data_IF_137929196478
#
_entry.id   IF_137929196478
#
_cell.length_a   1.000
_cell.length_b   1.000
_cell.length_c   1.000
_cell.angle_alpha   90.00
_cell.angle_beta   90.00
_cell.angle_gamma   90.00
#
_symmetry.space_group_name_H-M   'P 1'
#
loop_
_entity.id
_entity.type
_entity.pdbx_description
1 polymer ?
#
# COMPACT_ATOMS: atom_id res chain seq x y z
N UNK A 1 -9.07 -13.38 -32.25
CA UNK A 1 -8.58 -13.19 -31.46
C UNK A 1 -7.68 -12.34 -30.69
N UNK A 2 -8.48 -10.93 -30.39
CA UNK A 2 -6.92 -10.14 -30.18
C UNK A 2 -6.34 -10.34 -28.69
N UNK A 3 -5.19 -10.48 -28.41
CA UNK A 3 -5.08 -10.44 -27.10
C UNK A 3 -4.98 -9.73 -26.33
N UNK A 4 -5.21 -10.06 -25.29
CA UNK A 4 -5.33 -8.85 -24.21
C UNK A 4 -4.50 -8.00 -23.72
N UNK A 5 -4.30 -6.12 -24.41
CA UNK A 5 -3.43 -5.17 -23.90
C UNK A 5 -2.94 -5.78 -22.75
N UNK A 6 -1.46 -5.93 -22.50
CA UNK A 6 -0.76 -6.10 -21.75
C UNK A 6 -1.18 -4.50 -20.45
N UNK A 7 -1.73 -4.25 -19.60
CA UNK A 7 -1.79 -3.05 -19.25
C UNK A 7 -0.34 -2.79 -18.29
N UNK A 8 0.90 -1.94 -19.08
CA UNK A 8 1.55 -1.80 -18.78
C UNK A 8 1.54 -0.91 -17.13
N UNK A 9 1.55 -1.26 -16.34
CA UNK A 9 1.70 -0.32 -15.06
C UNK A 9 3.28 0.48 -15.95
N UNK A 10 3.29 1.71 -15.79
CA UNK A 10 4.37 2.59 -15.41
C UNK A 10 4.79 2.47 -13.91
N UNK A 11 6.12 2.08 -14.10
CA UNK A 11 6.61 2.33 -12.86
C UNK A 11 7.35 3.47 -12.23
N UNK A 12 6.36 4.15 -12.89
CA UNK A 12 6.77 5.81 -12.94
C UNK A 12 4.83 5.94 -12.06
N UNK A 13 4.75 6.43 -11.02
CA UNK A 13 3.76 7.02 -10.60
C UNK A 13 3.51 8.56 -11.81
N UNK A 14 2.31 7.43 -12.81
CA UNK A 14 2.62 9.16 -13.79
C UNK A 14 2.22 10.32 -13.81
N UNK A 15 2.20 10.68 -14.83
CA UNK A 15 1.84 12.48 -14.94
C UNK A 15 0.70 12.65 -14.72
N UNK A 16 -0.56 12.01 -14.41
CA UNK A 16 -1.74 11.89 -14.49
C UNK A 16 -2.05 11.61 -12.56
N UNK A 17 -0.82 11.76 -11.39
CA UNK A 17 -1.09 12.18 -10.23
C UNK A 17 -1.07 13.67 -10.23
N UNK A 18 -3.09 14.21 -10.42
CA UNK A 18 -3.10 14.97 -10.04
C UNK A 18 -4.41 14.71 -8.94
N UNK A 19 -4.04 14.87 -7.79
CA UNK A 19 -4.62 15.15 -6.85
C UNK A 19 -4.49 13.77 -5.78
N UNK A 20 -3.31 13.41 -5.75
CA UNK A 20 -2.58 13.03 -3.62
C UNK A 20 -2.72 14.35 -3.56
N UNK A 21 -4.31 14.18 -2.29
CA UNK A 21 -4.14 15.39 -1.55
C UNK A 21 -2.70 15.57 -0.59
N UNK A 22 -2.17 15.47 -0.92
CA UNK A 22 -1.14 15.89 0.19
C UNK A 22 -0.73 17.78 -0.83
N UNK A 23 -1.52 17.98 0.70
CA UNK A 23 -1.27 19.50 0.40
C UNK A 23 0.57 19.43 0.78
N UNK A 24 0.93 20.39 0.18
CA UNK A 24 2.73 20.61 -0.21
C UNK A 24 2.67 21.04 1.51
N UNK A 25 2.07 22.13 2.28
CA UNK A 25 2.48 22.31 3.08
C UNK A 25 1.73 21.62 4.72
N UNK A 26 0.89 20.17 4.40
CA UNK A 26 0.78 19.07 5.19
C UNK A 26 2.39 18.60 5.79
N UNK A 27 2.40 18.78 6.77
CA UNK A 27 3.71 17.94 7.69
C UNK A 27 3.21 16.43 7.89
N UNK A 28 2.32 16.26 7.11
CA UNK A 28 2.14 14.83 6.74
C UNK A 28 1.15 13.78 7.99
N UNK A 29 0.74 14.51 8.76
CA UNK A 29 -0.69 13.94 9.23
C UNK A 29 -1.55 13.89 8.24
N UNK A 30 -1.63 12.44 7.70
CA UNK A 30 -2.99 12.65 7.64
C UNK A 30 -4.20 12.94 8.34
N UNK A 31 -5.17 13.82 8.10
CA UNK A 31 -6.22 14.48 8.71
C UNK A 31 -6.82 13.68 9.42
N UNK A 32 -6.54 13.15 10.75
CA UNK A 32 -7.33 11.76 11.23
C UNK A 32 -8.24 12.91 11.96
N UNK A 33 -9.27 12.72 11.46
CA UNK A 33 -10.54 12.92 12.74
C UNK A 33 -10.66 11.98 13.86
N UNK A 34 -9.94 13.00 14.87
CA UNK A 34 -9.56 11.95 16.18
C UNK A 34 -11.11 12.06 17.13
N UNK A 35 -11.93 13.16 16.28
CA UNK A 35 -13.34 12.99 17.11
C UNK A 35 -14.37 12.24 16.84
N UNK A 36 -14.16 11.49 15.22
CA UNK A 36 -15.23 10.25 14.74
C UNK A 36 -15.46 9.66 15.45
N UNK A 37 -16.77 9.67 16.30
CA UNK A 37 -17.50 8.21 16.40
C UNK A 37 -18.37 7.53 15.98
N UNK A 38 -17.72 6.27 15.50
CA UNK A 38 -18.62 5.72 14.62
C UNK A 38 -20.13 5.17 15.48
N UNK A 39 -21.68 5.22 15.21
CA UNK A 39 -22.39 4.74 15.52
C UNK A 39 -22.47 3.32 15.95
N UNK A 40 -22.24 2.34 15.09
CA UNK A 40 -21.26 0.66 14.85
C UNK A 40 -20.05 0.46 15.01
N UNK A 41 -19.64 -0.22 15.56
CA UNK A 41 -18.27 -0.65 15.05
C UNK A 41 -18.40 -2.16 14.58
N UNK A 42 -17.82 -2.33 13.47
CA UNK A 42 -17.91 -3.80 12.69
C UNK A 42 -16.50 -4.44 12.79
N UNK A 43 -16.57 -5.89 12.79
CA UNK A 43 -15.43 -6.87 12.76
C UNK A 43 -15.12 -7.52 11.66
N UNK A 44 -14.40 -8.55 11.23
CA UNK A 44 -13.89 -9.29 10.14
C UNK A 44 -15.02 -10.11 9.76
N UNK A 45 -15.26 -10.46 8.38
CA UNK A 45 -16.49 -10.90 8.34
C UNK A 45 -18.16 -10.92 8.82
N UNK A 46 -18.09 -9.71 9.49
CA UNK A 46 -19.45 -9.18 9.80
C UNK A 46 -19.86 -9.20 8.97
N UNK A 47 -21.59 -9.31 8.63
CA UNK A 47 -22.79 -8.56 8.01
C UNK A 47 -22.54 -7.12 8.05
N UNK A 48 -21.92 -6.20 7.73
CA UNK A 48 -22.39 -5.01 7.70
C UNK A 48 -23.52 -4.39 7.55
N UNK A 49 -24.40 -4.80 6.26
CA UNK A 49 -25.77 -4.58 5.58
C UNK A 49 -26.06 -6.40 5.07
N UNK A 50 -27.29 -5.88 5.53
CA UNK A 50 -28.59 -7.24 4.77
C UNK A 50 -29.60 -6.51 4.63
N UNK A 51 -29.84 -6.12 3.55
CA UNK A 51 -31.37 -5.73 2.89
C UNK A 51 -32.35 -7.51 2.39
N UNK A 52 -31.78 -8.40 2.65
CA UNK A 52 -32.54 -9.24 2.10
C UNK A 52 -32.59 -9.55 0.35
N UNK A 53 -31.88 -8.26 -0.28
CA UNK A 53 -31.60 -8.22 -1.95
C UNK A 53 -30.39 -8.81 -2.12
N UNK A 54 -29.37 -8.22 -1.26
CA UNK A 54 -27.85 -7.85 -1.12
C UNK A 54 -27.19 -7.54 0.34
N UNK A 55 -25.93 -8.37 0.51
CA UNK A 55 -25.35 -8.47 1.83
C UNK A 55 -24.20 -7.62 1.48
N UNK A 56 -23.85 -6.76 2.42
CA UNK A 56 -22.25 -6.04 2.45
C UNK A 56 -21.47 -7.21 3.63
N UNK A 57 -20.34 -7.82 3.38
CA UNK A 57 -19.51 -8.10 4.88
C UNK A 57 -18.07 -7.42 4.53
N UNK A 58 -17.94 -7.34 5.94
CA UNK A 58 -16.86 -6.61 6.45
C UNK A 58 -15.81 -7.42 5.69
N UNK A 59 -14.81 -7.12 5.36
CA UNK A 59 -12.90 -7.43 4.77
C UNK A 59 -12.06 -7.22 5.51
N UNK A 60 -11.31 -7.31 6.75
CA UNK A 60 -10.33 -6.67 7.46
C UNK A 60 -9.25 -6.68 6.80
N UNK A 61 -8.48 -5.17 6.23
CA UNK A 61 -7.64 -5.47 5.46
C UNK A 61 -6.22 -4.13 5.64
N UNK A 62 -5.86 -4.25 7.14
CA UNK A 62 -5.32 -3.00 7.67
C UNK A 62 -3.93 -3.14 7.29
N UNK A 63 -2.66 -2.31 7.15
CA UNK A 63 -1.77 -1.74 6.68
C UNK A 63 -1.64 -0.70 5.53
N UNK A 64 -2.29 -0.27 5.18
CA UNK A 64 -2.68 0.96 4.43
C UNK A 64 -2.75 2.04 5.61
N UNK A 65 -4.23 1.61 6.44
CA UNK A 65 -4.00 2.40 7.65
C UNK A 65 -4.60 1.33 8.55
N UNK A 66 -4.14 1.61 9.89
CA UNK A 66 -4.42 0.68 11.08
C UNK A 66 -5.90 0.17 11.27
N UNK A 67 -7.06 0.33 10.44
CA UNK A 67 -8.09 0.39 10.61
C UNK A 67 -8.93 0.44 9.74
N UNK A 68 -8.52 -0.19 8.77
CA UNK A 68 -8.26 -0.42 6.91
C UNK A 68 -9.75 -1.58 6.41
N UNK A 69 -10.44 -1.50 6.30
CA UNK A 69 -11.51 -2.59 5.96
C UNK A 69 -11.77 -2.22 4.37
N UNK A 70 -12.28 -3.04 3.93
CA UNK A 70 -12.71 -4.06 2.33
C UNK A 70 -14.29 -4.07 2.80
N UNK A 71 -15.43 -3.50 1.81
CA UNK A 71 -16.51 -4.37 2.11
C UNK A 71 -16.62 -5.38 0.84
N UNK A 72 -17.06 -6.59 1.00
CA UNK A 72 -17.32 -8.03 0.07
C UNK A 72 -18.69 -7.72 -0.05
N UNK A 73 -19.34 -7.55 -1.86
CA UNK A 73 -20.84 -8.00 -2.40
C UNK A 73 -20.50 -9.52 -2.53
N UNK A 74 -21.02 -10.06 -2.09
CA UNK A 74 -20.68 -12.03 -2.03
C UNK A 74 -21.53 -11.97 -3.73
N UNK A 75 -22.83 -11.48 -3.97
CA UNK A 75 -23.56 -11.90 -5.04
C UNK A 75 -22.85 -11.38 -6.90
N UNK A 76 -22.35 -10.30 -6.38
CA UNK A 76 -21.51 -9.85 -7.90
C UNK A 76 -20.04 -10.32 -7.94
N UNK A 77 -19.68 -10.87 -6.25
CA UNK A 77 -18.30 -11.23 -6.55
C UNK A 77 -17.35 -9.98 -6.49
N UNK A 78 -17.94 -9.04 -5.99
CA UNK A 78 -17.05 -7.52 -6.22
C UNK A 78 -16.78 -7.52 -4.85
N UNK A 79 -15.91 -6.55 -4.32
CA UNK A 79 -14.75 -6.44 -3.28
C UNK A 79 -14.67 -4.77 -3.45
N UNK A 80 -15.02 -4.06 -2.96
CA UNK A 80 -15.41 -2.47 -2.71
C UNK A 80 -13.75 -2.09 -1.94
N UNK A 81 -12.35 -1.48 -2.43
CA UNK A 81 -11.57 -2.05 -1.74
C UNK A 81 -10.81 -1.01 -0.95
N UNK A 82 -11.87 0.71 -1.17
CA UNK A 82 -10.92 1.54 -0.73
C UNK A 82 -9.62 2.21 -1.15
N UNK A 83 -8.99 2.53 -0.15
CA UNK A 83 -8.18 3.07 -0.21
C UNK A 83 -6.85 1.85 -0.81
N UNK A 84 -6.82 0.74 -0.03
CA UNK A 84 -6.48 -0.44 0.07
C UNK A 84 -5.28 -0.94 -1.09
N UNK A 85 -6.53 -0.89 -2.09
CA UNK A 85 -5.82 -1.16 -3.57
C UNK A 85 -6.54 -0.34 -4.43
N UNK A 86 -5.76 0.40 -5.22
CA UNK A 86 -6.13 1.60 -6.39
C UNK A 86 -6.47 1.08 -7.63
N UNK A 87 -6.87 1.60 -8.47
CA UNK A 87 -6.83 1.45 -10.13
C UNK A 87 -5.92 1.78 -10.78
N UNK A 88 -5.16 2.92 -10.58
CA UNK A 88 -4.18 3.58 -11.14
C UNK A 88 -2.80 3.68 -10.94
N UNK A 89 -2.81 3.63 -9.24
CA UNK A 89 -1.08 3.56 -8.63
C UNK A 89 -1.05 2.90 -7.15
N UNK A 90 -0.15 2.26 -6.99
CA UNK A 90 0.58 1.22 -5.49
C UNK A 90 -0.35 2.78 -4.60
N UNK A 91 -0.86 1.82 -3.71
CA UNK A 91 -1.16 2.68 -2.47
C UNK A 91 -0.14 2.77 -2.00
N UNK A 92 0.09 4.35 -0.71
CA UNK A 92 0.71 4.59 -0.37
C UNK A 92 0.60 3.75 1.15
N UNK A 93 1.79 3.31 1.72
CA UNK A 93 1.89 2.34 3.07
C UNK A 93 2.81 3.67 4.28
N UNK A 94 2.23 4.60 5.03
CA UNK A 94 3.21 5.16 5.95
C UNK A 94 2.97 5.50 6.89
N UNK A 95 4.11 5.04 7.74
CA UNK A 95 4.50 4.95 9.74
C UNK A 95 4.31 6.24 9.67
N UNK A 96 3.55 6.60 11.13
CA UNK A 96 3.25 5.43 11.67
C UNK A 96 1.86 4.58 11.73
N UNK A 97 0.55 5.29 11.44
CA UNK A 97 -0.47 4.43 10.78
C UNK A 97 -0.11 3.24 9.62
N UNK A 98 0.40 3.60 9.00
CA UNK A 98 0.44 2.18 8.04
C UNK A 98 1.69 1.54 8.36
N UNK A 99 1.57 -0.13 8.33
CA UNK A 99 2.46 -1.00 8.24
C UNK A 99 2.53 -2.11 6.77
N UNK A 100 3.54 -1.92 6.61
CA UNK A 100 3.77 -2.46 5.24
C UNK A 100 3.99 -4.36 5.48
N UNK A 101 4.36 -4.88 6.58
CA UNK A 101 4.09 -6.41 7.15
C UNK A 101 2.39 -6.92 6.57
N UNK A 102 1.87 -6.10 7.88
CA UNK A 102 0.06 -6.16 8.02
C UNK A 102 -0.26 -6.07 6.09
N UNK A 103 -0.13 -4.82 5.71
CA UNK A 103 -0.66 -4.23 4.64
C UNK A 103 -0.14 -5.54 3.14
N UNK A 104 0.87 -6.30 3.19
CA UNK A 104 1.10 -7.47 2.59
C UNK A 104 0.63 -8.87 2.33
N UNK A 105 0.09 -9.42 4.27
CA UNK A 105 -0.65 -9.74 4.32
C UNK A 105 -1.94 -9.59 3.88
N UNK A 106 -2.53 -8.56 4.49
CA UNK A 106 -3.97 -8.47 3.67
C UNK A 106 -4.40 -8.80 2.74
N UNK A 107 -3.00 -7.76 1.63
CA UNK A 107 -2.97 -8.48 -0.12
C UNK A 107 -3.02 -9.75 0.01
N UNK A 108 -2.44 -10.57 0.70
CA UNK A 108 -2.16 -11.68 0.98
C UNK A 108 -3.74 -12.53 0.85
N UNK A 109 -4.40 -12.08 1.87
CA UNK A 109 -5.39 -12.57 2.15
C UNK A 109 -6.88 -12.25 0.86
N UNK A 110 -6.15 -10.82 0.35
CA UNK A 110 -7.88 -10.70 -0.46
C UNK A 110 -6.93 -11.79 -1.74
N UNK A 111 -6.12 -12.24 -2.21
CA UNK A 111 -5.94 -13.43 -3.25
C UNK A 111 -6.27 -14.51 -3.09
N UNK A 112 -6.98 -14.84 -1.60
CA UNK A 112 -7.67 -16.01 -1.73
C UNK A 112 -8.77 -16.14 -1.20
N UNK A 113 -9.22 -15.09 -2.05
CA UNK A 113 -10.44 -14.61 -1.76
C UNK A 113 -10.75 -14.71 -3.62
N UNK A 114 -12.74 -14.99 -3.87
CA UNK A 114 -12.73 -15.69 -5.48
C UNK A 114 -13.70 -13.68 -5.75
N UNK A 115 -13.33 -12.74 -5.59
CA UNK A 115 -14.10 -12.06 -5.95
C UNK A 115 -13.22 -11.73 -7.68
N UNK A 116 -14.31 -11.13 -8.42
CA UNK A 116 -13.41 -11.02 -10.00
C UNK A 116 -13.52 -9.50 -10.26
N UNK A 117 -14.23 -8.78 -9.31
CA UNK A 117 -13.84 -7.12 -9.55
C UNK A 117 -13.52 -6.34 -8.51
N UNK A 118 -12.52 -5.43 -8.44
CA UNK A 118 -12.38 -4.49 -7.01
C UNK A 118 -13.05 -2.99 -7.74
N UNK A 119 -13.28 -2.43 -6.89
CA UNK A 119 -13.80 -1.09 -6.92
C UNK A 119 -13.23 -0.41 -5.83
N UNK A 120 -12.13 0.58 -6.66
CA UNK A 120 -11.36 1.33 -5.29
C UNK A 120 -12.12 2.88 -5.03
N UNK A 121 -11.10 3.37 -4.14
CA UNK A 121 -12.08 4.79 -4.10
C UNK A 121 -11.25 6.02 -5.21
N UNK A 122 -9.98 5.25 -5.76
CA UNK A 122 -9.42 6.23 -6.44
C UNK A 122 -9.01 5.06 -8.05
N UNK A 123 -9.11 5.74 -8.87
CA UNK A 123 -8.97 5.16 -9.95
C UNK A 123 -10.45 4.82 -10.78
N UNK A 124 -10.88 3.36 -11.76
CA UNK A 124 -11.86 2.36 -12.38
C UNK A 124 -11.48 1.51 -11.55
N UNK A 125 -12.77 0.62 -11.80
CA UNK A 125 -13.12 -0.59 -11.58
C UNK A 125 -12.09 -1.65 -12.45
N UNK A 126 -11.26 -3.01 -11.20
CA UNK A 126 -10.77 -3.34 -11.51
C UNK A 126 -11.28 -5.09 -12.03
N UNK A 127 -11.30 -5.14 -13.01
CA UNK A 127 -11.94 -6.56 -13.73
C UNK A 127 -10.93 -8.01 -13.75
N UNK A 128 -10.70 -8.46 -13.12
CA UNK A 128 -9.92 -9.84 -13.13
C UNK A 128 -8.78 -9.34 -11.55
N UNK A 129 -9.46 -9.07 -10.55
CA UNK A 129 -8.93 -9.23 -9.37
C UNK A 129 -7.60 -9.80 -9.01
N UNK A 130 -7.63 -10.88 -9.40
CA UNK A 130 -6.66 -12.24 -8.86
C UNK A 130 -5.39 -11.35 -9.76
N UNK A 131 -5.25 -11.29 -10.66
CA UNK A 131 -3.97 -11.02 -11.33
C UNK A 131 -3.71 -9.72 -11.19
N UNK A 132 -4.53 -8.50 -10.91
CA UNK A 132 -4.16 -7.36 -10.76
C UNK A 132 -3.41 -7.53 -8.86
N UNK A 133 -4.12 -8.01 -7.74
CA UNK A 133 -3.95 -8.54 -6.49
C UNK A 133 -2.17 -9.20 -6.78
N UNK A 134 -2.22 -10.26 -7.24
CA UNK A 134 -0.77 -10.83 -7.72
C UNK A 134 0.40 -9.34 -8.19
N UNK A 135 0.35 -8.71 -9.23
CA UNK A 135 1.11 -8.17 -9.71
C UNK A 135 1.12 -7.04 -8.16
N UNK A 136 0.26 -6.59 -7.79
CA UNK A 136 -0.16 -5.23 -6.92
C UNK A 136 1.31 -5.85 -5.29
N UNK A 137 1.10 -7.28 -5.14
CA UNK A 137 2.29 -8.04 -4.23
C UNK A 137 3.41 -8.24 -4.75
N UNK A 138 3.43 -8.46 -5.86
CA UNK A 138 4.85 -8.62 -6.68
C UNK A 138 5.35 -7.20 -7.10
N UNK A 139 4.96 -6.00 -7.09
CA UNK A 139 5.58 -4.84 -7.04
C UNK A 139 6.29 -4.45 -5.45
N UNK A 140 5.63 -5.26 -4.30
CA UNK A 140 6.23 -5.12 -3.38
C UNK A 140 6.96 -5.56 -2.80
N UNK A 141 7.29 -6.82 -3.17
CA UNK A 141 8.16 -7.67 -3.11
C UNK A 141 9.42 -7.24 -4.37
N UNK A 142 9.25 -6.76 -5.14
CA UNK A 142 10.33 -5.91 -6.29
C UNK A 142 10.88 -4.79 -5.97
N UNK A 143 10.19 -4.19 -4.75
CA UNK A 143 10.67 -3.03 -3.97
C UNK A 143 11.28 -3.26 -2.44
N UNK A 144 11.28 -4.41 -2.07
CA UNK A 144 12.36 -5.26 -1.10
C UNK A 144 13.27 -5.23 -1.30
N UNK A 145 13.64 -6.14 -2.75
CA UNK A 145 14.77 -7.13 -3.55
C UNK A 145 15.14 -4.93 -3.73
N UNK A 146 15.06 -4.40 -4.24
CA UNK A 146 15.43 -3.58 -4.63
C UNK A 146 16.01 -2.49 -3.54
N UNK A 147 15.20 -2.29 -2.58
CA UNK A 147 15.76 -1.87 -0.99
C UNK A 147 17.01 -2.73 -0.46
N UNK A 148 16.96 -3.97 -0.63
CA UNK A 148 18.35 -4.73 -0.04
C UNK A 148 19.75 -4.02 -1.04
N UNK A 149 19.26 -4.10 -2.70
CA UNK A 149 20.67 -4.67 -3.28
C UNK A 149 20.93 -2.81 -3.01
N UNK A 150 20.23 -1.71 -3.02
CA UNK A 150 20.43 -0.39 -2.33
C UNK A 150 21.22 -0.73 -1.35
N UNK A 151 21.03 -1.18 -0.27
CA UNK A 151 21.99 -1.50 0.94
C UNK A 151 23.14 -2.31 0.93
N UNK A 152 23.29 -3.15 -0.05
CA UNK A 152 24.14 -3.78 -0.79
C UNK A 152 25.27 -3.15 -1.51
N UNK A 153 24.75 -2.06 -1.77
CA UNK A 153 25.41 -1.44 -2.62
C UNK A 153 25.99 0.06 -2.40
N UNK A 154 26.16 -0.19 -1.09
CA UNK A 154 26.29 0.96 0.11
C UNK A 154 25.50 2.67 0.21
N UNK A 155 24.24 2.43 -0.73
CA UNK A 155 23.57 3.66 -0.65
C UNK A 155 22.27 3.23 0.70
N UNK A 156 23.03 3.61 1.69
CA UNK A 156 22.46 3.72 3.49
C UNK A 156 21.49 5.00 3.82
N UNK A 157 20.94 5.74 2.63
CA UNK A 157 20.62 6.38 3.15
C UNK A 157 19.00 6.55 2.79
N UNK A 158 17.52 6.87 3.55
CA UNK A 158 16.25 6.93 2.31
C UNK A 158 16.69 7.64 1.12
N UNK A 159 17.58 9.15 1.45
CA UNK A 159 17.31 9.84 0.40
C UNK A 159 18.14 9.59 -0.50
N UNK A 160 18.89 8.65 -0.59
CA UNK A 160 19.59 7.87 -1.47
C UNK A 160 18.92 6.82 -2.15
N UNK A 161 18.52 6.13 -1.70
CA UNK A 161 17.66 4.97 -2.15
C UNK A 161 16.28 5.51 -2.84
N UNK A 162 15.71 6.91 -2.69
CA UNK A 162 14.99 7.41 -3.29
C UNK A 162 15.31 7.91 -4.60
N UNK A 163 16.43 8.52 -4.50
CA UNK A 163 16.98 9.10 -5.78
C UNK A 163 17.35 8.06 -7.06
N UNK A 164 17.91 6.94 -6.63
CA UNK A 164 17.95 5.55 -7.04
C UNK A 164 16.90 4.81 -8.26
N UNK A 165 15.71 4.50 -6.80
CA UNK A 165 14.78 3.63 -7.33
C UNK A 165 13.45 4.62 -8.05
N UNK A 166 13.48 6.32 -7.61
CA UNK A 166 12.50 7.11 -8.06
C UNK A 166 13.27 7.91 -9.27
N UNK A 167 13.77 7.84 -9.63
CA UNK A 167 14.92 8.90 -10.31
C UNK A 167 13.84 9.49 -11.68
N UNK A 168 13.25 8.53 -12.42
CA UNK A 168 11.81 8.94 -13.12
C UNK A 168 10.60 9.40 -12.83
N UNK A 169 10.46 9.65 -11.54
CA UNK A 169 9.12 10.09 -10.76
C UNK A 169 9.56 11.71 -10.07
N UNK A 170 9.11 12.22 -10.48
CA UNK A 170 8.78 14.24 -10.14
C UNK A 170 9.37 13.85 -8.84
N UNK A 171 10.06 15.20 -8.47
CA UNK A 171 10.89 15.34 -7.05
C UNK A 171 9.80 15.78 -6.16
N UNK A 172 8.63 16.48 -6.64
CA UNK A 172 7.49 16.27 -5.34
C UNK A 172 7.35 15.37 -4.55
N UNK A 173 7.20 14.03 -5.48
CA UNK A 173 6.67 12.87 -4.94
C UNK A 173 7.95 12.31 -4.68
N UNK A 174 9.10 12.48 -3.92
CA UNK A 174 10.21 11.62 -3.25
C UNK A 174 9.56 12.26 -1.66
N UNK A 175 9.07 12.99 -1.26
CA UNK A 175 8.43 12.65 0.46
C UNK A 175 7.19 11.33 0.11
N UNK A 176 6.47 11.05 -0.57
CA UNK A 176 5.75 10.09 -0.71
C UNK A 176 6.63 9.07 -0.77
N UNK A 177 7.18 8.93 -1.59
CA UNK A 177 8.53 7.46 -1.81
C UNK A 177 9.34 7.09 -0.79
N UNK A 178 9.94 8.36 -0.08
CA UNK A 178 10.57 7.88 0.88
C UNK A 178 9.90 7.60 2.35
N UNK A 179 8.38 7.90 2.39
CA UNK A 179 7.98 7.66 3.27
C UNK A 179 6.98 6.11 3.04
N UNK A 180 7.00 5.60 1.86
CA UNK A 180 7.44 4.13 1.50
C UNK A 180 7.95 3.14 1.77
N UNK A 181 9.89 3.74 1.44
CA UNK A 181 10.96 3.27 1.82
C UNK A 181 11.09 2.58 3.37
N UNK A 182 10.67 3.63 3.88
CA UNK A 182 10.44 3.87 5.14
C UNK A 182 9.81 2.76 5.73
N UNK A 183 8.85 2.03 5.32
CA UNK A 183 7.75 1.43 5.14
C UNK A 183 8.48 0.11 5.19
N UNK A 184 9.16 -0.41 4.55
CA UNK A 184 9.46 -1.67 3.66
C UNK A 184 11.07 -2.17 4.64
N UNK A 185 11.44 -1.04 4.94
CA UNK A 185 12.73 -1.19 5.89
C UNK A 185 12.22 -1.09 7.25
N UNK A 186 11.37 -0.77 7.61
CA UNK A 186 10.84 -1.35 9.14
C UNK A 186 10.38 -2.80 8.97
N UNK A 187 9.57 -3.45 8.06
CA UNK A 187 9.22 -4.57 7.82
C UNK A 187 10.82 -5.11 7.96
N UNK A 188 11.74 -4.59 6.98
CA UNK A 188 12.85 -5.83 6.89
C UNK A 188 13.58 -5.74 8.14
N UNK A 189 13.34 -4.71 8.72
CA UNK A 189 14.32 -4.79 10.43
C UNK A 189 13.51 -5.76 11.45
N UNK A 190 11.94 -5.74 11.07
CA UNK A 190 11.09 -6.67 11.95
C UNK A 190 12.26 -8.32 11.31
N UNK A 191 11.68 -8.31 10.14
CA UNK A 191 12.28 -9.77 9.79
C UNK A 191 13.74 -10.14 10.18
N UNK A 192 14.20 -9.07 10.88
CA UNK A 192 15.70 -9.07 10.84
C UNK A 192 17.19 -8.93 9.80
N UNK A 193 16.73 -8.30 8.74
CA UNK A 193 17.42 -8.49 7.92
C UNK A 193 18.42 -7.32 7.55
N UNK A 194 17.25 -6.05 8.34
CA UNK A 194 18.16 -4.64 8.18
C UNK A 194 18.27 -4.14 9.73
N UNK A 195 19.42 -3.71 10.23
CA UNK A 195 19.40 -2.78 11.42
C UNK A 195 19.62 -1.32 11.04
N UNK A 196 19.20 -0.13 11.96
CA UNK A 196 19.71 1.17 12.21
C UNK A 196 20.93 1.13 12.34
N UNK A 197 21.90 1.87 11.98
CA UNK A 197 23.42 1.44 11.95
C UNK A 197 24.19 2.10 12.85
N UNK A 198 23.26 3.14 13.68
CA UNK A 198 23.15 3.48 14.72
C UNK A 198 22.98 2.70 16.71
N UNK A 199 21.41 2.21 16.55
CA UNK A 199 21.03 0.90 16.52
C UNK A 199 19.53 2.24 17.39
N UNK A 200 19.62 3.15 16.79
CA UNK A 200 18.19 3.60 17.23
C UNK A 200 17.29 3.48 16.55
N UNK A 201 15.75 3.94 17.06
CA UNK A 201 14.95 3.75 16.15
C UNK A 201 14.49 4.10 14.93
N UNK A 202 14.06 3.16 14.14
CA UNK A 202 13.79 3.70 12.76
C UNK A 202 13.12 5.37 12.26
N UNK A 203 14.13 5.73 11.38
CA UNK A 203 13.71 7.06 11.06
C UNK A 203 13.88 7.66 9.67
N UNK A 204 13.44 8.40 9.04
CA UNK A 204 13.59 9.34 7.95
C UNK A 204 15.24 9.52 7.75
N UNK A 205 15.91 10.15 8.65
CA UNK A 205 16.67 10.66 8.22
C UNK A 205 18.01 9.53 9.03
N UNK A 206 17.64 8.61 9.23
CA UNK A 206 18.48 7.43 9.94
C UNK A 206 19.17 7.02 8.36
N UNK A 207 20.86 5.58 9.03
CA UNK A 207 21.39 5.44 8.08
C UNK A 207 20.53 3.46 8.23
N UNK A 208 21.09 2.66 7.51
CA UNK A 208 20.69 1.20 7.63
C UNK A 208 21.52 0.30 7.13
N UNK A 209 21.64 -0.64 7.55
CA UNK A 209 22.77 -1.72 7.01
C UNK A 209 21.90 -2.69 6.90
N UNK A 210 22.74 -3.61 6.20
CA UNK A 210 22.32 -5.37 6.38
C UNK A 210 22.74 -5.81 7.47
N UNK A 211 22.10 -6.95 7.98
CA UNK A 211 22.32 -7.78 8.75
C UNK A 211 23.45 -8.61 8.20
N UNK A 212 24.51 -9.09 9.03
CA UNK A 212 25.77 -10.28 8.40
C UNK A 212 25.17 -11.23 8.26
#
# INVERSE_FOLDING_TARGET
MTQPERQHWPLAIGPHVGNLCVDPDDEGEEAIDHNFAPTRRVTDGEVAVDTGEFTLTVVSTHGHTSNHMCVALAQERALFSGGHVMGWSTTVVSPPDGDMETYMESLRKLQRRNDYILWPTHGGPITNAQAYLAQYLQHRLDREAQILQCLADSVTTIAGMVATLYSDVRVELHRAAGRSVLSHLIKLIGEGRVVVADGSAPRGAAEFVLVE
#
